data_IF_799211648249
#
_entry.id   IF_799211648249
#
_cell.length_a   1.000
_cell.length_b   1.000
_cell.length_c   1.000
_cell.angle_alpha   90.00
_cell.angle_beta   90.00
_cell.angle_gamma   90.00
#
_symmetry.space_group_name_H-M   'P 1'
#
loop_
_entity.id
_entity.type
_entity.pdbx_description
1 polymer ?
#
# COMPACT_ATOMS: atom_id res chain seq x y z
N UNK A 1 -12.18 12.71 -8.75
CA UNK A 1 -13.47 13.37 -7.91
C UNK A 1 -14.60 13.68 -8.47
N UNK A 2 -15.02 14.04 -9.64
CA UNK A 2 -16.14 13.65 -9.97
C UNK A 2 -17.13 12.06 -9.66
N UNK A 3 -16.07 10.98 -10.18
CA UNK A 3 -16.68 9.98 -10.48
C UNK A 3 -17.07 9.14 -8.85
N UNK A 4 -16.07 9.62 -7.67
CA UNK A 4 -15.96 9.37 -6.54
C UNK A 4 -17.59 10.24 -6.17
N UNK A 5 -17.81 11.04 -6.12
CA UNK A 5 -19.29 12.01 -5.69
C UNK A 5 -20.02 11.66 -6.83
N UNK A 6 -20.03 10.89 -7.58
CA UNK A 6 -21.89 10.06 -7.91
C UNK A 6 -22.13 9.13 -7.53
N UNK A 7 -21.18 8.30 -6.71
CA UNK A 7 -21.37 7.66 -6.02
C UNK A 7 -22.34 7.67 -5.15
N UNK A 8 -23.56 6.65 -4.68
CA UNK A 8 -24.00 6.57 -2.80
C UNK A 8 -23.23 7.48 -1.82
N UNK A 9 -23.76 8.07 -0.63
CA UNK A 9 -23.37 8.17 0.16
C UNK A 9 -23.25 6.62 1.03
N UNK A 10 -22.10 6.61 1.71
CA UNK A 10 -21.75 5.37 2.87
C UNK A 10 -21.12 4.11 1.82
N UNK A 11 -21.44 4.48 0.33
CA UNK A 11 -20.68 3.11 -0.49
C UNK A 11 -18.93 3.01 -0.11
N UNK A 12 -18.86 1.52 0.37
CA UNK A 12 -17.85 1.32 0.29
C UNK A 12 -16.50 1.73 -0.71
N UNK A 13 -15.72 2.40 -0.76
CA UNK A 13 -14.21 2.61 -2.11
C UNK A 13 -13.49 2.01 -1.62
N UNK A 14 -13.09 0.56 -2.72
CA UNK A 14 -11.45 0.03 -2.27
C UNK A 14 -11.01 0.26 -3.74
N UNK A 15 -10.20 1.29 -3.57
CA UNK A 15 -9.04 1.21 -5.13
C UNK A 15 -8.31 0.26 -5.11
N UNK A 16 -7.90 -0.47 -6.36
CA UNK A 16 -7.22 -1.25 -6.51
C UNK A 16 -5.94 -1.24 -7.73
N UNK A 17 -4.51 -1.31 -7.68
CA UNK A 17 -3.92 -1.02 -8.71
C UNK A 17 -2.95 -2.28 -8.40
N UNK A 18 -2.00 -2.33 -9.74
CA UNK A 18 -1.09 -2.79 -9.75
C UNK A 18 -0.08 -2.11 -10.16
N UNK A 19 1.61 -2.50 -10.18
CA UNK A 19 3.12 -1.34 -10.15
C UNK A 19 2.52 0.13 -10.16
N UNK A 20 2.56 0.88 -11.15
CA UNK A 20 2.62 2.72 -10.93
C UNK A 20 0.98 2.57 -10.89
N UNK A 21 -0.01 2.00 -11.26
CA UNK A 21 -1.44 1.86 -10.75
C UNK A 21 -1.71 1.57 -9.13
N UNK A 22 -0.49 0.86 -8.55
CA UNK A 22 -0.54 0.82 -6.81
C UNK A 22 -0.35 2.45 -6.50
N UNK A 23 0.73 2.60 -6.73
CA UNK A 23 0.89 4.15 -6.04
C UNK A 23 0.19 4.97 -6.38
N UNK A 24 -0.24 5.49 -7.27
CA UNK A 24 -1.55 5.89 -7.67
C UNK A 24 -2.59 6.01 -6.40
N UNK A 25 -3.19 4.54 -6.58
CA UNK A 25 -4.22 4.27 -5.58
C UNK A 25 -4.52 4.43 -4.34
N UNK A 26 -3.20 4.06 -3.41
CA UNK A 26 -2.35 4.78 -2.64
C UNK A 26 -2.76 5.85 -2.34
N UNK A 27 -2.33 6.97 -3.30
CA UNK A 27 -2.04 8.55 -3.21
C UNK A 27 -3.81 9.30 -3.29
N UNK A 28 -4.08 8.46 -3.91
CA UNK A 28 -5.72 8.93 -3.74
C UNK A 28 -6.51 8.83 -2.53
N UNK A 29 -6.34 7.30 -2.32
CA UNK A 29 -7.00 6.78 -0.69
C UNK A 29 -6.36 7.25 0.55
N UNK A 30 -4.83 7.81 0.63
CA UNK A 30 -4.51 8.64 1.73
C UNK A 30 -4.86 10.04 1.72
N UNK A 31 -5.38 10.44 0.34
CA UNK A 31 -5.62 12.05 0.74
C UNK A 31 -6.93 12.42 1.90
N UNK A 32 -6.28 13.33 3.04
CA UNK A 32 -7.48 13.25 3.90
C UNK A 32 -8.64 13.71 3.16
N UNK A 33 -9.05 14.24 2.66
CA UNK A 33 -10.42 14.97 1.88
C UNK A 33 -11.05 13.63 1.59
N UNK A 34 -10.19 12.46 0.77
CA UNK A 34 -11.13 11.64 0.02
C UNK A 34 -11.10 10.25 1.20
N UNK A 35 -10.40 10.32 2.45
CA UNK A 35 -10.28 9.30 3.20
C UNK A 35 -11.32 9.64 4.27
N UNK A 36 -11.72 10.73 4.68
CA UNK A 36 -12.73 11.39 5.54
C UNK A 36 -14.01 11.40 5.12
N UNK A 37 -14.56 12.05 3.62
CA UNK A 37 -15.43 12.25 2.95
C UNK A 37 -16.16 10.75 2.15
N UNK A 38 -15.19 9.60 2.03
CA UNK A 38 -15.65 8.48 0.96
C UNK A 38 -15.09 7.31 1.78
N UNK A 39 -14.47 7.12 3.10
CA UNK A 39 -13.75 6.64 3.64
C UNK A 39 -13.14 5.69 2.63
N UNK A 40 -12.33 6.03 1.64
CA UNK A 40 -11.21 5.35 1.05
C UNK A 40 -10.39 4.30 1.18
N UNK A 41 -10.07 2.85 0.97
CA UNK A 41 -9.30 2.24 0.77
C UNK A 41 -8.77 1.59 -0.13
N UNK A 42 -7.70 1.50 0.31
CA UNK A 42 -6.38 1.18 -1.08
C UNK A 42 -5.83 -0.87 -0.31
N UNK A 43 -6.00 -1.67 -1.72
CA UNK A 43 -5.31 -2.61 -1.98
C UNK A 43 -4.88 -2.97 -2.99
N UNK A 44 -3.30 -3.02 -3.08
CA UNK A 44 -2.42 -2.73 -4.36
C UNK A 44 -1.55 -3.71 -4.53
N UNK A 45 -1.37 -4.15 -5.53
CA UNK A 45 0.21 -5.18 -6.09
C UNK A 45 1.17 -4.59 -6.59
N UNK A 46 2.33 -4.91 -5.96
CA UNK A 46 3.33 -4.67 -6.83
C UNK A 46 3.93 -2.93 -6.66
N UNK A 47 3.28 -2.27 -5.39
CA UNK A 47 3.54 -1.22 -5.52
C UNK A 47 5.33 -0.75 -6.08
N UNK A 48 5.20 0.16 -6.22
CA UNK A 48 6.77 1.31 -6.42
C UNK A 48 7.21 1.88 -5.11
N UNK A 49 8.40 2.11 -4.68
CA UNK A 49 8.52 3.30 -3.61
C UNK A 49 7.57 4.43 -3.68
N UNK A 50 6.89 5.10 -2.90
CA UNK A 50 6.17 5.92 -2.68
C UNK A 50 6.25 7.16 -1.63
N UNK A 51 7.19 6.85 -0.48
CA UNK A 51 6.94 7.94 0.37
C UNK A 51 7.48 8.81 0.38
N UNK A 52 8.36 9.27 -0.46
CA UNK A 52 8.40 10.89 -1.19
C UNK A 52 7.56 11.14 -1.78
N UNK A 53 6.21 10.84 -2.51
CA UNK A 53 5.25 10.92 -3.11
C UNK A 53 4.40 11.19 -2.19
N UNK A 54 4.01 10.82 -1.52
CA UNK A 54 2.96 10.53 -0.43
C UNK A 54 3.37 11.68 0.69
N UNK A 55 4.57 12.10 1.14
CA UNK A 55 5.14 13.19 2.18
C UNK A 55 4.88 14.31 1.16
N UNK A 56 4.81 14.68 -0.21
CA UNK A 56 5.09 15.62 -1.40
C UNK A 56 3.91 16.39 -1.69
N UNK A 57 3.06 14.95 -1.77
CA UNK A 57 1.39 15.61 -1.98
C UNK A 57 0.22 15.18 -0.99
N UNK A 58 0.41 14.45 -0.22
CA UNK A 58 -0.61 14.14 0.81
C UNK A 58 0.09 14.34 2.64
N UNK A 59 1.05 14.53 2.40
CA UNK A 59 1.78 15.20 3.78
C UNK A 59 1.69 13.95 4.78
N UNK A 60 2.31 13.00 4.13
CA UNK A 60 1.61 11.88 5.58
C UNK A 60 2.83 10.66 5.34
N UNK A 61 3.17 9.98 6.29
CA UNK A 61 4.30 9.20 6.04
C UNK A 61 3.64 7.64 6.02
N UNK A 62 3.96 7.16 4.96
CA UNK A 62 3.48 5.85 5.20
C UNK A 62 3.58 4.38 5.98
N UNK A 63 3.71 4.78 7.22
CA UNK A 63 4.00 4.79 8.70
C UNK A 63 2.62 4.84 9.10
N UNK A 64 2.27 6.40 9.02
CA UNK A 64 0.50 7.08 8.99
C UNK A 64 -0.76 6.37 8.96
N UNK A 65 -0.34 4.99 8.09
CA UNK A 65 -1.52 4.46 6.88
C UNK A 65 -2.14 3.50 7.92
N UNK A 66 -3.28 3.74 8.33
CA UNK A 66 -3.91 2.13 8.92
C UNK A 66 -4.03 1.11 7.92
N UNK A 67 -3.07 -0.12 8.30
CA UNK A 67 -3.04 -1.64 7.91
C UNK A 67 -4.31 -2.21 6.98
N UNK A 68 -5.70 -1.89 7.98
CA UNK A 68 -6.76 -2.18 8.01
C UNK A 68 -7.28 -1.66 6.67
N UNK A 69 -6.91 -0.55 5.86
CA UNK A 69 -7.42 -0.03 5.07
C UNK A 69 -6.53 0.15 4.16
N UNK A 70 -5.09 0.33 4.19
CA UNK A 70 -4.07 0.52 2.82
C UNK A 70 -3.52 -1.06 3.42
N UNK A 71 -3.41 -2.09 2.03
CA UNK A 71 -2.83 -3.39 2.03
C UNK A 71 -1.88 -3.23 0.66
N UNK A 72 -0.70 -3.65 0.81
CA UNK A 72 0.15 -3.56 -0.27
C UNK A 72 0.33 -5.60 -0.45
N UNK A 73 0.22 -5.71 -1.40
CA UNK A 73 0.27 -7.27 -1.77
C UNK A 73 1.72 -6.96 -2.67
N UNK A 74 2.87 -7.73 -2.02
CA UNK A 74 4.22 -8.24 -3.15
C UNK A 74 3.95 -9.57 -3.04
N UNK A 75 5.00 -9.49 -3.96
CA UNK A 75 5.86 -11.15 -4.40
C UNK A 75 7.33 -11.00 -3.88
N UNK A 76 8.06 -11.91 -3.21
CA UNK A 76 9.41 -11.73 -2.60
C UNK A 76 10.60 -11.79 -3.68
N UNK A 77 9.80 -12.23 -4.70
CA UNK A 77 10.76 -11.89 -5.93
C UNK A 77 10.50 -10.34 -6.63
N UNK A 78 9.55 -10.38 -6.01
CA UNK A 78 9.22 -8.65 -7.31
C UNK A 78 10.78 -7.41 -7.21
N UNK A 79 11.01 -7.61 -8.84
CA UNK A 79 12.09 -6.23 -8.38
C UNK A 79 11.56 -4.97 -8.08
N UNK A 80 10.46 -4.63 -8.32
CA UNK A 80 9.79 -3.11 -7.48
C UNK A 80 9.79 -3.30 -6.07
N UNK A 81 9.27 -4.63 -5.48
CA UNK A 81 9.91 -4.46 -3.69
C UNK A 81 10.79 -5.14 -3.24
N UNK A 82 11.79 -5.59 -4.20
CA UNK A 82 13.02 -5.63 -3.66
C UNK A 82 14.27 -4.49 -3.82
N UNK A 83 14.12 -4.02 -5.23
CA UNK A 83 14.61 -2.77 -5.14
C UNK A 83 14.34 -1.46 -4.32
N UNK A 84 12.59 -1.14 -4.00
CA UNK A 84 11.97 -0.56 -3.38
C UNK A 84 12.70 -0.63 -1.72
N UNK A 85 13.19 -1.41 -1.32
CA UNK A 85 13.34 -2.01 0.15
C UNK A 85 14.97 -1.50 0.14
N UNK A 86 15.24 -1.61 -0.67
CA UNK A 86 17.23 -1.12 -0.56
C UNK A 86 17.64 -0.11 -0.67
N UNK A 87 16.47 0.96 -2.27
CA UNK A 87 16.64 2.53 -1.93
C UNK A 87 16.05 2.92 -0.41
N UNK A 88 16.08 2.09 0.32
CA UNK A 88 15.28 3.03 1.34
C UNK A 88 13.50 3.16 1.21
N UNK A 89 12.94 3.19 0.26
CA UNK A 89 11.76 3.72 -0.05
C UNK A 89 10.67 2.57 0.55
N UNK A 90 10.07 2.71 1.92
CA UNK A 90 9.37 1.62 2.38
C UNK A 90 8.44 1.57 2.00
N UNK A 91 8.08 0.62 1.19
CA UNK A 91 6.58 0.23 0.40
C UNK A 91 5.34 -0.31 1.52
N UNK A 92 5.08 1.02 1.98
CA UNK A 92 3.61 1.05 2.71
C UNK A 92 3.73 -0.04 4.01
N UNK A 93 2.47 -0.61 5.21
CA UNK A 93 2.42 -1.59 5.34
C UNK A 93 2.11 -3.05 4.35
N UNK A 94 3.49 -3.51 4.37
CA UNK A 94 3.00 -4.60 3.17
C UNK A 94 2.59 -6.03 4.11
N UNK A 95 1.08 -6.11 4.18
CA UNK A 95 0.10 -7.20 4.52
C UNK A 95 0.42 -8.74 4.25
N UNK A 96 1.44 -8.91 2.98
CA UNK A 96 1.25 -10.03 2.42
C UNK A 96 2.12 -10.07 1.15
N UNK A 97 3.43 -11.19 1.69
CA UNK A 97 4.71 -11.41 0.57
C UNK A 97 4.05 -12.92 0.21
N UNK A 98 4.09 -13.41 -1.04
CA UNK A 98 4.23 -14.91 -1.50
C UNK A 98 5.45 -15.75 -1.83
N UNK A 99 5.37 -16.88 -1.63
CA UNK A 99 6.67 -17.59 -1.78
C UNK A 99 5.79 -18.69 -2.04
N UNK A 100 6.09 -19.37 -3.21
CA UNK A 100 5.11 -19.75 -4.24
C UNK A 100 3.83 -18.99 -3.93
N UNK A 101 3.06 -19.33 -4.64
CA UNK A 101 1.85 -18.92 -4.94
C UNK A 101 0.36 -19.20 -4.13
N UNK A 102 0.83 -19.49 -3.02
CA UNK A 102 -0.73 -20.12 -2.32
C UNK A 102 -0.76 -19.42 -0.62
N UNK A 103 -2.20 -19.59 -1.02
CA UNK A 103 -2.71 -18.46 -0.41
C UNK A 103 -2.15 -18.21 1.12
N UNK A 104 -1.89 -19.32 1.76
CA UNK A 104 -1.52 -19.49 3.10
C UNK A 104 0.01 -19.00 3.04
N UNK A 105 0.67 -18.88 2.11
CA UNK A 105 2.11 -18.61 2.28
C UNK A 105 2.13 -16.91 2.49
N UNK A 106 0.97 -16.20 2.60
CA UNK A 106 0.39 -15.04 3.42
C UNK A 106 1.52 -14.51 4.36
N UNK A 107 2.42 -14.30 4.73
CA UNK A 107 2.98 -13.71 5.63
C UNK A 107 2.56 -11.56 5.35
N UNK A 108 2.42 -11.52 6.75
CA UNK A 108 1.95 -10.47 7.16
C UNK A 108 3.67 -9.59 7.94
N UNK A 109 3.88 -8.42 6.90
CA UNK A 109 4.99 -7.85 7.16
C UNK A 109 4.89 -6.64 7.77
N UNK A 110 5.02 -6.59 8.98
CA UNK A 110 4.35 -5.14 9.30
C UNK A 110 5.77 -4.53 10.49
N UNK A 111 6.70 -3.88 10.39
CA UNK A 111 7.67 -3.02 11.00
C UNK A 111 7.48 -1.73 10.78
N UNK A 112 8.13 -1.35 12.02
CA UNK A 112 8.62 0.46 12.21
C UNK A 112 9.52 0.62 11.38
N UNK A 113 9.35 1.71 10.44
CA UNK A 113 10.51 1.54 9.17
C UNK A 113 11.07 0.30 8.24
N UNK A 114 9.79 -0.36 8.49
CA UNK A 114 10.27 -1.56 7.33
C UNK A 114 11.97 -2.63 7.72
N UNK A 115 12.55 -2.49 8.97
CA UNK A 115 13.31 -3.45 9.17
C UNK A 115 12.76 -4.48 10.21
N UNK A 116 11.76 -4.42 10.77
CA UNK A 116 11.05 -5.85 11.39
C UNK A 116 10.21 -7.06 11.04
N UNK A 117 10.48 -6.74 10.10
CA UNK A 117 9.45 -7.39 8.95
C UNK A 117 10.07 -8.41 8.01
N UNK A 118 11.27 -7.80 7.57
CA UNK A 118 11.85 -8.75 6.17
C UNK A 118 12.38 -10.19 6.43
N UNK A 119 12.64 -9.85 7.78
CA UNK A 119 13.79 -11.39 8.11
C UNK A 119 12.25 -12.48 8.59
N UNK A 120 10.97 -12.14 8.64
CA UNK A 120 9.94 -12.95 8.19
C UNK A 120 9.53 -13.47 6.96
N UNK A 121 9.69 -12.19 6.18
CA UNK A 121 9.29 -12.69 4.77
C UNK A 121 10.65 -13.04 4.05
N UNK A 122 11.39 -13.20 4.22
CA UNK A 122 12.69 -14.23 3.77
C UNK A 122 13.57 -15.40 4.18
N UNK A 123 12.61 -15.81 5.18
CA UNK A 123 12.30 -17.23 5.55
C UNK A 123 11.67 -18.37 4.67
#
# INVERSE_FOLDING_TARGET
>A
DRALAALPEGTAHLLVGHSLGAGLAVLLAADPTREQRYGAQALVLSAPPYDAVLRARVGREPRDLDAKRFANICNAYDPLYRNGTAVGGNLGAPICTFTPPEPDACVSCYGPNGQEALAACDE
#
